data_IF_296514609704
#
_entry.id   IF_296514609704
#
_cell.length_a   1.000
_cell.length_b   1.000
_cell.length_c   1.000
_cell.angle_alpha   90.00
_cell.angle_beta   90.00
_cell.angle_gamma   90.00
#
_symmetry.space_group_name_H-M   'P 1'
#
loop_
_entity.id
_entity.type
_entity.pdbx_description
1 polymer ?
#
# COMPACT_ATOMS: atom_id res chain seq x y z
N UNK A 1 38.74 -12.72 -2.21
CA UNK A 1 37.16 -13.76 -2.44
C UNK A 1 35.78 -12.92 -1.88
N UNK A 2 35.57 -12.13 -2.77
CA UNK A 2 34.17 -11.62 -1.98
C UNK A 2 32.86 -12.34 -1.80
N UNK A 3 32.89 -11.90 -0.19
CA UNK A 3 31.38 -12.67 0.61
C UNK A 3 30.39 -12.53 -0.55
N UNK A 4 29.58 -13.07 -0.62
CA UNK A 4 28.56 -13.22 -1.18
C UNK A 4 27.32 -12.81 -0.31
N UNK A 5 26.93 -11.73 0.15
CA UNK A 5 25.87 -11.16 0.85
C UNK A 5 24.87 -11.79 0.40
N UNK A 6 23.95 -12.63 1.18
CA UNK A 6 22.50 -13.00 1.19
C UNK A 6 22.14 -11.91 1.45
N UNK A 7 21.18 -11.24 0.48
CA UNK A 7 20.36 -10.27 0.50
C UNK A 7 18.80 -11.05 1.45
N UNK A 8 19.02 -11.62 2.39
CA UNK A 8 17.47 -12.48 3.10
C UNK A 8 16.25 -11.29 2.87
N UNK A 9 15.36 -11.48 1.62
CA UNK A 9 14.69 -10.40 1.08
C UNK A 9 13.59 -12.00 1.11
N UNK A 10 12.62 -11.93 1.94
CA UNK A 10 11.47 -13.09 2.24
C UNK A 10 10.26 -12.80 1.31
N UNK A 11 9.88 -13.24 0.02
CA UNK A 11 9.37 -13.17 -0.55
C UNK A 11 8.21 -13.43 -0.10
N UNK A 12 6.89 -12.86 0.50
CA UNK A 12 5.51 -13.12 0.99
C UNK A 12 4.80 -13.87 0.13
N UNK A 13 4.74 -13.44 -1.50
CA UNK A 13 4.49 -13.56 -2.29
C UNK A 13 4.47 -13.03 -3.99
N UNK A 14 4.82 -13.71 -4.71
CA UNK A 14 4.98 -13.77 -6.21
C UNK A 14 4.07 -12.20 -6.64
N UNK A 15 4.69 -11.09 -7.06
CA UNK A 15 4.02 -9.90 -7.70
C UNK A 15 2.63 -8.89 -6.63
N UNK A 16 4.04 -9.20 -5.49
CA UNK A 16 2.85 -8.40 -4.54
C UNK A 16 3.98 -6.53 -4.16
N UNK A 17 2.71 -6.04 -3.76
CA UNK A 17 2.87 -4.88 -3.01
C UNK A 17 1.95 -4.63 -1.62
N UNK A 18 3.48 -4.05 -0.82
CA UNK A 18 2.84 -3.94 0.45
C UNK A 18 2.45 -2.08 0.31
N UNK A 19 0.96 -1.81 0.82
CA UNK A 19 0.95 -0.47 1.00
C UNK A 19 0.66 -0.51 2.43
N UNK A 20 1.70 0.65 3.21
CA UNK A 20 1.76 0.79 4.87
C UNK A 20 1.25 1.73 5.05
N UNK A 21 0.08 1.45 5.64
CA UNK A 21 -0.63 2.29 6.12
C UNK A 21 -0.85 2.97 7.62
N UNK A 22 -1.24 4.40 8.02
CA UNK A 22 -1.34 4.84 9.05
C UNK A 22 -2.34 5.05 9.68
N UNK A 23 -3.31 4.82 10.97
CA UNK A 23 -4.35 5.17 11.09
C UNK A 23 -4.44 7.04 11.21
N UNK A 24 -5.31 7.62 10.54
CA UNK A 24 -5.43 9.09 10.81
C UNK A 24 -6.81 8.75 12.19
N UNK A 25 -5.89 9.14 13.28
CA UNK A 25 -6.76 8.71 14.24
C UNK A 25 -8.01 9.44 14.56
N UNK A 26 -8.86 8.33 14.89
CA UNK A 26 -10.50 9.52 15.24
C UNK A 26 -9.66 10.37 16.32
N UNK A 27 -10.33 11.39 15.90
CA UNK A 27 -10.67 12.33 16.79
C UNK A 27 -10.63 12.34 18.45
N UNK A 28 -9.80 12.00 19.12
CA UNK A 28 -10.36 11.63 20.64
C UNK A 28 -10.58 12.63 21.20
N UNK A 29 -12.09 13.80 20.83
CA UNK A 29 -11.97 14.51 20.86
C UNK A 29 -13.66 15.10 20.73
N UNK A 30 -14.59 13.85 20.84
CA UNK A 30 -16.11 14.19 20.44
C UNK A 30 -16.65 12.77 21.12
N UNK A 31 -17.31 13.20 22.27
CA UNK A 31 -18.23 12.10 22.47
C UNK A 31 -19.09 11.28 21.85
N UNK A 32 -19.55 11.01 20.73
CA UNK A 32 -20.24 10.33 19.84
C UNK A 32 -20.05 8.73 20.60
N UNK A 33 -21.58 8.04 20.67
CA UNK A 33 -21.57 6.62 21.33
C UNK A 33 -20.23 5.85 20.68
N UNK A 34 -18.90 5.14 21.51
CA UNK A 34 -18.20 4.38 21.32
C UNK A 34 -18.60 3.14 20.49
N UNK A 35 -19.78 3.16 19.65
CA UNK A 35 -20.10 1.63 19.74
C UNK A 35 -20.10 1.77 18.10
N UNK A 36 -19.78 2.41 17.18
CA UNK A 36 -19.39 2.45 15.59
C UNK A 36 -18.08 2.67 15.50
N UNK A 37 -16.93 3.22 15.56
CA UNK A 37 -15.55 3.78 15.79
C UNK A 37 -14.70 2.20 15.80
N UNK A 38 -14.59 1.21 16.30
CA UNK A 38 -13.97 0.09 16.10
C UNK A 38 -14.68 -0.90 15.45
N UNK A 39 -15.21 -0.44 14.92
CA UNK A 39 -15.66 -1.34 13.17
C UNK A 39 -14.03 -2.22 13.34
N UNK A 40 -13.84 -3.22 13.82
CA UNK A 40 -12.55 -4.31 12.71
C UNK A 40 -12.63 -4.28 11.36
N UNK A 41 -12.23 -2.90 10.77
CA UNK A 41 -12.71 -3.18 9.36
C UNK A 41 -11.44 -4.19 8.83
N UNK A 42 -12.38 -5.19 8.39
CA UNK A 42 -11.87 -6.70 8.05
C UNK A 42 -11.07 -6.04 6.78
N UNK A 43 -9.73 -6.80 6.90
CA UNK A 43 -8.79 -5.82 5.82
C UNK A 43 -9.18 -5.97 3.96
N UNK A 44 -9.99 -6.67 3.79
CA UNK A 44 -11.23 -6.66 2.83
C UNK A 44 -11.59 -5.59 2.27
N UNK A 45 -12.24 -4.62 3.45
CA UNK A 45 -12.89 -3.35 3.78
C UNK A 45 -11.94 -2.69 3.21
N UNK A 46 -11.05 -2.52 3.83
CA UNK A 46 -9.82 -1.49 3.56
C UNK A 46 -9.29 -1.39 2.36
N UNK A 47 -9.54 -2.30 1.60
CA UNK A 47 -8.67 -2.81 0.03
C UNK A 47 -10.02 -2.57 -0.99
N UNK A 48 -11.28 -2.67 -0.74
CA UNK A 48 -12.33 -2.02 -1.49
C UNK A 48 -12.29 -0.69 -1.69
N UNK A 49 -12.42 -0.11 -0.22
CA UNK A 49 -12.18 1.42 -0.09
C UNK A 49 -10.90 2.04 -0.98
N UNK A 50 -9.64 1.09 -0.78
CA UNK A 50 -9.09 2.10 -1.27
C UNK A 50 -8.85 1.53 -3.18
N UNK A 51 -9.69 0.61 -3.36
CA UNK A 51 -9.91 0.57 -5.15
C UNK A 51 -10.86 2.29 -5.21
N UNK A 52 -12.38 1.83 -4.53
CA UNK A 52 -13.09 2.77 -4.80
C UNK A 52 -12.44 4.31 -4.72
N UNK A 53 -11.53 4.82 -3.78
CA UNK A 53 -11.08 6.31 -3.98
C UNK A 53 -9.90 6.39 -4.85
N UNK A 54 -9.50 5.46 -5.14
CA UNK A 54 -8.46 5.47 -6.20
C UNK A 54 -9.40 5.25 -7.99
N UNK A 55 -10.61 5.12 -7.74
CA UNK A 55 -11.22 4.37 -8.99
C UNK A 55 -11.90 5.37 -9.55
N UNK A 56 -12.39 6.04 -8.51
CA UNK A 56 -12.97 7.73 -8.55
C UNK A 56 -12.57 8.65 -9.70
N UNK A 57 -11.50 8.15 -9.73
CA UNK A 57 -10.33 9.62 -10.38
C UNK A 57 -9.92 8.99 -11.83
N UNK A 58 -11.05 9.60 -12.64
CA UNK A 58 -10.49 9.38 -13.65
C UNK A 58 -9.48 10.03 -14.76
N UNK A 59 -8.68 10.86 -14.05
CA UNK A 59 -7.88 11.92 -14.82
C UNK A 59 -5.86 10.88 -15.28
N UNK A 60 -6.38 9.89 -13.96
CA UNK A 60 -5.47 8.35 -14.29
C UNK A 60 -5.80 7.54 -14.32
N UNK A 61 -6.16 7.48 -15.80
CA UNK A 61 -6.97 6.22 -16.75
C UNK A 61 -5.39 4.91 -16.08
N UNK A 62 -4.44 5.16 -16.42
CA UNK A 62 -3.62 3.98 -16.08
C UNK A 62 -3.49 3.81 -14.65
N UNK A 63 -3.43 4.49 -13.37
CA UNK A 63 -3.54 3.89 -11.89
C UNK A 63 -4.99 3.30 -11.74
N UNK A 64 -6.28 4.08 -12.56
CA UNK A 64 -7.49 3.39 -12.33
C UNK A 64 -7.49 1.52 -12.93
N UNK A 65 -6.75 1.66 -13.85
CA UNK A 65 -7.01 0.48 -14.71
C UNK A 65 -6.01 -0.74 -13.99
N UNK A 66 -4.56 -0.42 -13.51
CA UNK A 66 -3.82 -1.10 -12.49
C UNK A 66 -4.52 -1.48 -11.12
N UNK A 67 -5.06 -0.08 -10.57
CA UNK A 67 -6.16 -0.49 -9.08
C UNK A 67 -7.06 -1.57 -9.76
N UNK A 68 -7.95 -1.68 -10.69
CA UNK A 68 -9.38 -2.51 -10.80
C UNK A 68 -8.46 -4.07 -11.05
N UNK A 69 -6.93 -4.11 -11.50
CA UNK A 69 -6.71 -5.77 -12.00
C UNK A 69 -5.91 -5.71 -11.03
N UNK A 70 -5.78 -5.32 -9.64
CA UNK A 70 -5.00 -5.65 -8.59
C UNK A 70 -6.16 -6.48 -7.37
N UNK A 71 -5.49 -7.25 -6.81
CA UNK A 71 -6.23 -8.60 -6.48
C UNK A 71 -6.11 -8.12 -4.55
N UNK A 72 -6.63 -8.22 -3.17
CA UNK A 72 -6.50 -8.31 -1.88
C UNK A 72 -5.33 -10.18 -1.76
N UNK A 73 -4.36 -9.91 -0.88
CA UNK A 73 -3.62 -10.47 -0.68
C UNK A 73 -3.87 -10.77 0.95
N UNK A 74 -3.69 -9.91 1.48
CA UNK A 74 -3.64 -9.98 2.75
C UNK A 74 -3.64 -8.56 3.66
N UNK A 75 -4.08 -8.19 5.24
CA UNK A 75 -4.17 -7.30 6.31
C UNK A 75 -3.03 -7.95 7.08
N UNK A 76 -1.78 -7.13 7.42
CA UNK A 76 -0.62 -7.52 8.58
C UNK A 76 -0.69 -6.18 9.68
N UNK A 77 -0.81 -7.08 10.55
CA UNK A 77 -0.85 -5.80 11.69
C UNK A 77 -1.50 -5.23 11.61
N UNK A 78 -2.67 -4.71 11.12
CA UNK A 78 -3.61 -3.33 10.83
C UNK A 78 -3.17 -2.65 10.43
N UNK A 79 -1.67 -2.77 9.99
CA UNK A 79 -1.07 -1.03 8.99
C UNK A 79 -0.31 -1.35 8.17
N UNK A 80 -0.66 -2.82 7.23
CA UNK A 80 -0.06 -3.54 6.17
C UNK A 80 -0.93 -4.03 5.26
N UNK A 81 -1.17 -3.13 4.03
CA UNK A 81 -1.95 -4.03 3.10
C UNK A 81 -1.33 -4.49 1.80
N UNK A 82 -1.68 -5.81 1.89
CA UNK A 82 -0.85 -6.60 0.51
C UNK A 82 -1.72 -7.00 -0.05
N UNK A 83 -1.20 -6.26 -1.42
CA UNK A 83 -2.04 -6.32 -2.88
C UNK A 83 -1.61 -7.47 -3.90
N UNK A 84 -2.04 -7.53 -4.78
CA UNK A 84 -1.47 -8.74 -5.65
C UNK A 84 -1.64 -8.28 -7.07
N UNK A 85 -0.56 -8.34 -7.87
CA UNK A 85 -1.32 -7.89 -8.90
C UNK A 85 0.24 -8.12 -10.18
N UNK A 86 -0.60 -7.96 -11.32
CA UNK A 86 0.39 -8.09 -13.16
C UNK A 86 1.88 -7.08 -12.59
N UNK A 87 3.26 -7.47 -12.39
CA UNK A 87 4.53 -6.02 -12.42
C UNK A 87 4.09 -4.99 -13.27
N UNK A 88 3.28 -5.59 -14.44
CA UNK A 88 3.39 -4.00 -14.75
C UNK A 88 2.07 -2.98 -14.56
N UNK A 89 1.42 -3.64 -13.91
CA UNK A 89 0.47 -2.66 -12.90
C UNK A 89 0.39 -1.94 -11.60
N UNK A 90 1.29 -3.04 -10.69
CA UNK A 90 1.88 -2.64 -9.34
C UNK A 90 3.28 -1.64 -9.82
N UNK A 91 3.85 -1.63 -10.92
CA UNK A 91 4.97 -0.37 -11.50
C UNK A 91 4.13 0.93 -11.77
N UNK A 92 2.56 0.76 -12.23
CA UNK A 92 2.05 1.87 -12.10
C UNK A 92 1.45 2.44 -11.32
N UNK A 93 1.50 1.67 -9.99
CA UNK A 93 0.92 2.17 -8.81
C UNK A 93 1.99 2.95 -7.81
N UNK A 94 3.59 1.89 -7.92
CA UNK A 94 4.54 2.74 -7.70
C UNK A 94 4.63 3.90 -8.11
N UNK A 95 4.44 4.36 -9.21
CA UNK A 95 4.59 5.47 -9.85
C UNK A 95 3.53 6.34 -9.03
N UNK A 96 2.43 6.01 -8.99
CA UNK A 96 1.41 7.10 -9.02
C UNK A 96 1.37 7.20 -7.51
N UNK A 97 2.10 6.57 -6.72
CA UNK A 97 2.16 7.32 -5.39
C UNK A 97 3.55 7.64 -5.10
N UNK A 98 4.58 7.83 -6.05
CA UNK A 98 5.66 9.13 -6.06
C UNK A 98 4.79 10.28 -6.36
N UNK A 99 4.20 10.33 -7.49
CA UNK A 99 3.54 11.02 -8.43
C UNK A 99 2.50 11.77 -7.40
N UNK A 100 1.92 11.29 -6.15
CA UNK A 100 0.93 11.47 -5.25
C UNK A 100 -0.16 11.87 -5.85
N UNK A 101 -0.88 11.03 -6.64
CA UNK A 101 -2.23 10.70 -7.81
C UNK A 101 -2.58 9.33 -6.62
N UNK A 102 -2.15 8.62 -6.00
CA UNK A 102 -2.39 7.63 -5.04
C UNK A 102 -3.34 8.03 -4.14
N UNK A 103 -4.25 7.47 -3.77
CA UNK A 103 -5.10 7.78 -2.78
C UNK A 103 -5.18 6.86 -1.43
N UNK A 104 -5.10 7.03 -0.01
CA UNK A 104 -5.58 6.67 1.06
C UNK A 104 -7.19 6.00 1.16
N UNK A 105 -6.97 4.78 1.49
CA UNK A 105 -8.93 4.71 2.05
C UNK A 105 -8.84 5.89 3.16
N UNK A 106 -10.43 5.63 3.41
CA UNK A 106 -10.64 6.27 4.53
C UNK A 106 -10.33 6.36 5.76
N UNK A 107 -10.04 7.73 6.39
CA UNK A 107 -9.18 7.21 7.82
C UNK A 107 -7.95 6.47 7.83
N UNK A 108 -7.58 6.27 6.88
CA UNK A 108 -5.92 6.09 6.72
C UNK A 108 -4.80 7.36 5.89
N UNK A 109 -3.78 7.21 6.41
CA UNK A 109 -2.88 7.46 5.40
C UNK A 109 -1.82 6.61 4.86
N UNK A 110 -1.57 6.91 3.36
CA UNK A 110 0.10 5.84 3.14
C UNK A 110 1.11 6.24 3.64
N UNK A 111 1.63 5.50 4.06
CA UNK A 111 2.77 6.10 4.27
C UNK A 111 4.39 5.63 3.79
N UNK A 112 4.29 4.58 3.19
CA UNK A 112 4.88 4.06 1.55
C UNK A 112 4.71 3.03 1.55
N UNK A 113 4.52 2.97 -0.06
CA UNK A 113 4.54 1.53 -0.84
C UNK A 113 5.86 0.87 -1.08
N UNK A 114 6.20 -0.17 -0.77
CA UNK A 114 6.89 -1.70 -0.44
C UNK A 114 6.87 -2.39 -1.67
N UNK A 115 7.38 -2.60 -2.74
CA UNK A 115 7.38 -3.73 -3.61
C UNK A 115 7.76 -4.55 -2.74
N UNK A 116 6.63 -5.45 -2.13
CA UNK A 116 6.75 -6.41 -0.95
C UNK A 116 7.94 -7.32 -0.87
N UNK A 117 9.34 -6.89 -0.42
CA UNK A 117 10.56 -7.55 -0.75
C UNK A 117 10.90 -8.04 -2.11
N UNK A 118 11.16 -7.12 -2.91
CA UNK A 118 12.18 -6.94 -4.02
C UNK A 118 13.34 -6.13 -3.32
N UNK A 119 14.39 -6.23 -4.48
CA UNK A 119 15.67 -5.98 -4.55
C UNK A 119 15.70 -4.27 -3.97
N UNK A 120 15.66 -3.47 -3.05
CA UNK A 120 15.94 -2.11 -2.34
C UNK A 120 17.52 -1.59 -3.38
N UNK A 121 17.13 -1.02 -4.25
CA UNK A 121 18.15 -0.31 -4.86
C UNK A 121 18.78 0.88 -3.85
N UNK A 122 19.78 0.47 -3.31
CA UNK A 122 20.26 1.19 -2.58
C UNK A 122 20.37 2.67 -3.24
N UNK A 123 20.29 3.79 -2.51
CA UNK A 123 20.67 4.77 -2.59
C UNK A 123 22.03 4.88 -2.68
N UNK A 124 23.01 5.14 -3.84
CA UNK A 124 24.61 5.34 -3.31
C UNK A 124 24.57 6.50 -2.05
N UNK A 125 25.22 6.62 -0.96
CA UNK A 125 25.25 7.32 0.21
C UNK A 125 26.62 7.77 -0.63
N UNK A 126 26.22 9.29 -0.44
CA UNK A 126 27.88 10.43 -1.06
C UNK A 126 28.92 9.53 -0.22
N UNK A 127 29.45 8.84 -0.71
CA UNK A 127 31.01 9.39 -0.52
C UNK A 127 31.80 11.02 -0.06
N UNK A 128 31.92 11.22 0.82
CA UNK A 128 32.46 12.15 1.43
C UNK A 128 33.23 13.42 0.29
#
# INVERSE_FOLDING_TARGET
MPRRQMKHSLQIAPNSLAVVLSHLGTCEGLGLPEETLQRHHVGYEIFADFKAENMQHFWNRRVTHAISETFFLGWIDEHVLLIQGKEEHLGVLREGWVRRSLKPPPGFAIKYLDPALGPQVGHPCPKE
#
